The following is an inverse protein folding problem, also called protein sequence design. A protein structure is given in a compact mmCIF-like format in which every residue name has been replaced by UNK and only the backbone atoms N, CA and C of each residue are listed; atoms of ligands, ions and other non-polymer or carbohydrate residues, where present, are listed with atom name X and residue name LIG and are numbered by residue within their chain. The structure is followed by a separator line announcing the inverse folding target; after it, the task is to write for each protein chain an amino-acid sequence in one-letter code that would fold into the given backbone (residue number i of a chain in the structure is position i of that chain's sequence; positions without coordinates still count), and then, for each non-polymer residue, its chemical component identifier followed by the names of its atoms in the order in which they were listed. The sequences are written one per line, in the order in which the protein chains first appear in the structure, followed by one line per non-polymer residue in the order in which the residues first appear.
data_IF_798902943115
#
_entry.id   IF_798902943115
#
_cell.length_a   1.000
_cell.length_b   1.000
_cell.length_c   1.000
_cell.angle_alpha   90.00
_cell.angle_beta   90.00
_cell.angle_gamma   90.00
#
_symmetry.space_group_name_H-M   'P 1'
#
loop_
_entity.id
_entity.type
_entity.pdbx_description
1 polymer ?
#
# COMPACT_ATOMS: atom_id res chain seq x y z
N UNK A 1 20.47 -7.08 -6.85
CA UNK A 1 18.99 -6.46 -6.49
C UNK A 1 18.24 -7.48 -6.05
N UNK A 2 17.76 -6.99 -4.69
CA UNK A 2 16.66 -8.47 -4.81
C UNK A 2 15.33 -7.92 -5.65
N UNK A 3 14.44 -8.93 -5.97
CA UNK A 3 13.36 -8.77 -6.51
C UNK A 3 11.95 -8.95 -5.89
N UNK A 4 11.50 -8.08 -5.82
CA UNK A 4 10.30 -8.22 -5.27
C UNK A 4 9.16 -7.60 -5.75
N UNK A 5 8.02 -8.54 -5.63
CA UNK A 5 6.42 -8.76 -6.18
C UNK A 5 5.39 -7.78 -5.73
N UNK A 6 5.28 -6.61 -5.97
CA UNK A 6 4.16 -5.75 -5.46
C UNK A 6 2.79 -5.97 -5.57
N UNK A 7 1.52 -6.67 -4.62
CA UNK A 7 0.33 -6.62 -4.85
C UNK A 7 0.00 -5.80 -4.57
N UNK A 8 -1.42 -5.22 -6.08
CA UNK A 8 -2.15 -3.88 -5.09
C UNK A 8 -3.39 -3.87 -5.11
N UNK A 9 -4.04 -3.95 -4.47
CA UNK A 9 -6.06 -4.14 -4.39
C UNK A 9 -6.05 -2.61 -3.71
N UNK A 10 -7.76 -2.66 -4.73
CA UNK A 10 -8.80 -1.41 -4.36
C UNK A 10 -9.42 -2.11 -3.23
N UNK A 11 -9.61 -1.31 -2.19
CA UNK A 11 -11.02 -1.56 -1.12
C UNK A 11 -11.46 -0.57 -1.02
N UNK A 12 -13.00 -1.22 -0.86
CA UNK A 12 -14.36 0.22 -0.20
C UNK A 12 -14.32 -0.10 1.19
N UNK A 13 -13.31 0.32 2.07
CA UNK A 13 -13.16 1.02 3.64
C UNK A 13 -14.67 0.28 4.21
N UNK A 14 -16.03 1.22 3.65
CA UNK A 14 -17.35 1.24 4.48
C UNK A 14 -18.29 1.29 3.27
N UNK A 15 -18.91 0.33 3.21
CA UNK A 15 -20.44 0.44 2.24
C UNK A 15 -21.14 1.38 2.46
N UNK A 16 -21.39 2.40 3.56
CA UNK A 16 -22.00 3.64 4.02
C UNK A 16 -21.18 4.33 3.37
N UNK A 17 -19.72 4.52 3.18
CA UNK A 17 -19.60 5.82 2.47
C UNK A 17 -18.83 4.83 1.34
N UNK A 18 -19.42 4.75 -0.03
CA UNK A 18 -18.79 4.20 -1.01
C UNK A 18 -17.90 5.13 -1.51
N UNK A 19 -17.88 6.39 -1.56
CA UNK A 19 -16.96 7.29 -2.35
C UNK A 19 -15.04 6.81 -1.60
N UNK A 20 -15.42 6.59 -0.94
CA UNK A 20 -13.70 6.27 -0.02
C UNK A 20 -13.13 5.24 -0.07
N UNK A 21 -13.07 5.00 -2.20
CA UNK A 21 -12.35 4.28 -2.17
C UNK A 21 -10.96 4.14 -1.97
N UNK A 22 -9.90 3.11 -1.32
CA UNK A 22 -8.76 2.85 -1.21
C UNK A 22 -7.81 2.45 -1.69
N UNK A 23 -6.65 2.50 -1.75
CA UNK A 23 -5.77 1.46 -2.41
C UNK A 23 -4.32 1.18 -1.32
N UNK A 24 -4.26 -0.06 -1.73
CA UNK A 24 -3.74 -1.04 -0.49
C UNK A 24 -2.46 -1.83 -1.40
N UNK A 25 -1.01 -1.75 -1.16
CA UNK A 25 -0.49 -2.25 -2.03
C UNK A 25 0.30 -3.38 -0.55
N UNK A 26 0.77 -4.36 -1.17
CA UNK A 26 1.43 -5.41 -0.29
C UNK A 26 2.99 -6.24 -0.87
N UNK A 27 3.65 -6.25 0.27
CA UNK A 27 4.92 -6.92 -0.48
C UNK A 27 5.79 -8.00 0.19
N UNK A 28 5.44 -9.09 0.19
CA UNK A 28 6.41 -10.39 0.71
C UNK A 28 8.05 -10.02 0.51
N UNK A 29 8.34 -10.22 1.76
CA UNK A 29 10.08 -10.14 1.68
C UNK A 29 10.93 -11.36 1.78
N UNK A 30 11.84 -11.62 1.50
CA UNK A 30 12.71 -12.71 1.66
C UNK A 30 12.63 -13.40 2.49
N UNK A 31 12.76 -12.63 4.05
CA UNK A 31 12.37 -13.18 5.25
C UNK A 31 11.22 -13.87 5.62
N UNK A 32 9.96 -13.83 4.56
CA UNK A 32 9.07 -14.65 5.15
C UNK A 32 7.80 -13.31 5.44
N UNK A 33 8.26 -11.96 5.86
CA UNK A 33 7.11 -10.56 6.61
C UNK A 33 6.46 -10.21 5.15
N UNK A 34 5.50 -9.90 5.63
CA UNK A 34 4.51 -9.14 4.91
C UNK A 34 5.16 -7.25 4.97
N UNK A 35 5.17 -7.05 4.00
CA UNK A 35 4.83 -4.76 4.23
C UNK A 35 3.59 -4.77 3.89
N UNK A 36 2.86 -4.18 4.35
CA UNK A 36 1.20 -3.47 3.96
C UNK A 36 1.06 -2.34 4.16
N UNK A 37 0.22 -1.47 3.54
CA UNK A 37 0.17 0.32 3.75
C UNK A 37 -0.48 0.37 5.07
N UNK A 38 -0.48 0.96 5.87
CA UNK A 38 -0.93 1.22 7.20
C UNK A 38 -2.57 1.05 7.16
N UNK A 39 -3.16 2.26 6.59
CA UNK A 39 -4.47 2.31 6.69
C UNK A 39 -4.87 2.46 4.61
N UNK A 40 -5.57 2.11 4.41
CA UNK A 40 -5.74 2.27 3.06
C UNK A 40 -5.57 3.81 2.62
N UNK A 41 -5.15 4.08 1.54
CA UNK A 41 -4.60 5.33 1.34
C UNK A 41 -6.58 6.12 0.80
N UNK A 42 -6.76 6.86 1.82
CA UNK A 42 -8.88 6.91 1.66
C UNK A 42 -8.29 8.18 0.99
N UNK A 43 -9.71 8.41 -0.19
CA UNK A 43 -9.85 9.71 -0.84
C UNK A 43 -10.34 10.63 -0.33
N UNK A 44 -9.40 11.43 0.75
CA UNK A 44 -9.73 13.06 0.88
C UNK A 44 -8.47 13.53 0.03
N UNK A 45 -8.61 14.43 -1.08
CA UNK A 45 -8.47 15.58 -1.20
C UNK A 45 -6.73 15.75 -2.01
N UNK A 46 -5.50 15.19 -1.94
CA UNK A 46 -4.78 14.93 -2.78
C UNK A 46 -3.98 13.59 -3.30
N UNK A 47 -3.81 12.49 -2.62
CA UNK A 47 -3.03 11.57 -3.14
C UNK A 47 -2.88 9.94 -2.94
N UNK A 48 -4.53 9.95 -3.28
CA UNK A 48 -5.00 8.16 -2.58
C UNK A 48 -4.88 7.65 -4.40
N UNK A 49 -3.80 7.24 -4.79
CA UNK A 49 -3.35 6.41 -6.33
C UNK A 49 -3.22 5.16 -5.96
N UNK A 50 -3.10 4.02 -6.67
CA UNK A 50 -2.46 2.57 -6.48
C UNK A 50 -0.94 3.27 -6.54
N UNK A 51 -0.61 4.04 -7.10
CA UNK A 51 0.97 4.67 -6.88
C UNK A 51 1.24 4.83 -5.85
N UNK A 52 0.25 5.82 -4.90
CA UNK A 52 1.15 6.23 -3.78
C UNK A 52 0.71 4.79 -2.47
N UNK A 53 0.28 3.89 -2.99
CA UNK A 53 0.59 2.52 -2.00
C UNK A 53 1.37 2.10 -2.48
N UNK A 54 2.22 1.97 -3.41
CA UNK A 54 3.89 0.95 -3.95
C UNK A 54 4.10 2.29 -3.17
N UNK A 55 4.42 3.61 -3.48
CA UNK A 55 5.46 4.28 -2.82
C UNK A 55 6.01 4.31 -1.16
N UNK A 56 4.36 4.18 -0.24
CA UNK A 56 4.81 4.34 0.91
C UNK A 56 4.88 2.62 1.21
N UNK A 57 4.58 1.67 0.53
CA UNK A 57 5.38 0.40 0.97
C UNK A 57 6.76 -0.12 0.47
N UNK A 58 7.34 0.89 -0.79
CA UNK A 58 8.22 0.82 -1.26
C UNK A 58 9.40 1.84 -0.32
N UNK A 59 8.90 2.66 0.26
CA UNK A 59 9.56 3.38 1.52
C UNK A 59 9.93 2.75 2.51
N UNK A 60 8.83 1.94 3.26
CA UNK A 60 9.27 0.98 4.53
C UNK A 60 9.62 0.20 4.09
N UNK A 61 10.26 -0.49 2.74
CA UNK A 61 11.11 -1.26 2.09
C UNK A 61 12.71 -0.94 2.53
N UNK A 62 13.14 0.35 1.89
CA UNK A 62 14.07 1.45 1.73
C UNK A 62 14.67 1.58 3.37
N UNK A 63 13.42 1.84 4.23
CA UNK A 63 13.72 2.64 5.65
C UNK A 63 14.78 1.36 6.56
N UNK A 64 13.87 0.64 5.95
CA UNK A 64 14.42 -0.82 7.21
C UNK A 64 15.55 -1.39 7.13
N UNK A 65 16.10 -1.23 5.97
CA UNK A 65 17.56 -1.58 5.00
C UNK A 65 18.94 -0.74 5.98
N UNK A 66 18.69 0.14 6.74
CA UNK A 66 19.80 0.55 7.70
C UNK A 66 20.17 0.05 9.13
#
# INVERSE_FOLDING_TARGET
MAQYTIDTSQQCPSLDEPSALAWVAVVRRADGKLLRTREGTVRSSRHATEQAAIDDVTTKLTQRSS
#
